data_IF_172084365306
#
_entry.id   IF_172084365306
#
_cell.length_a   1.000
_cell.length_b   1.000
_cell.length_c   1.000
_cell.angle_alpha   90.00
_cell.angle_beta   90.00
_cell.angle_gamma   90.00
#
_symmetry.space_group_name_H-M   'P 1'
#
loop_
_entity.id
_entity.type
_entity.pdbx_description
1 polymer ?
#
# COMPACT_ATOMS: atom_id res chain seq x y z
N UNK A 1 -8.87 -6.53 12.10
CA UNK A 1 -9.25 -7.39 12.88
C UNK A 1 -7.57 -8.80 12.77
N UNK A 2 -7.95 -9.31 11.85
CA UNK A 2 -6.81 -10.12 11.34
C UNK A 2 -5.86 -9.73 10.25
N UNK A 3 -5.97 -9.28 9.38
CA UNK A 3 -5.35 -8.24 8.31
C UNK A 3 -4.18 -7.46 8.67
N UNK A 4 -4.51 -6.39 9.53
CA UNK A 4 -3.71 -5.37 10.38
C UNK A 4 -2.62 -6.69 11.27
N UNK A 5 -2.86 -7.70 11.97
CA UNK A 5 -2.24 -8.10 12.54
C UNK A 5 -0.66 -8.72 11.65
N UNK A 6 -1.31 -9.64 10.06
CA UNK A 6 -0.77 -9.69 9.65
C UNK A 6 0.46 -8.99 8.39
N UNK A 7 0.15 -8.00 8.76
CA UNK A 7 1.02 -6.78 7.75
C UNK A 7 1.62 -5.86 8.97
N UNK A 8 0.95 -5.85 9.97
CA UNK A 8 1.91 -5.40 11.66
C UNK A 8 3.89 -6.20 11.74
N UNK A 9 3.23 -7.80 11.28
CA UNK A 9 4.78 -8.96 11.26
C UNK A 9 5.28 -8.22 10.14
N UNK A 10 4.79 -8.38 8.87
CA UNK A 10 5.63 -8.34 7.29
C UNK A 10 5.88 -6.92 7.28
N UNK A 11 5.32 -5.70 8.24
CA UNK A 11 5.95 -4.45 8.26
C UNK A 11 7.13 -4.48 9.69
N UNK A 12 7.07 -5.18 10.39
CA UNK A 12 8.60 -4.94 11.60
C UNK A 12 9.56 -6.26 10.77
N UNK A 13 9.09 -7.19 9.67
CA UNK A 13 10.18 -8.08 9.44
C UNK A 13 10.80 -7.05 8.25
N UNK A 14 10.25 -6.14 7.33
CA UNK A 14 10.72 -4.68 6.75
C UNK A 14 11.32 -3.77 7.42
N UNK A 15 10.94 -3.78 8.36
CA UNK A 15 11.70 -2.06 8.89
C UNK A 15 12.41 -2.57 10.47
N UNK A 16 11.69 -3.58 10.93
CA UNK A 16 12.10 -3.43 12.11
C UNK A 16 11.51 -2.94 13.62
N UNK A 17 10.17 -2.39 12.86
CA UNK A 17 9.54 -1.23 13.62
C UNK A 17 8.34 -1.44 13.81
N UNK A 18 7.75 -2.28 15.37
CA UNK A 18 6.46 -3.31 15.29
C UNK A 18 5.30 -1.79 16.10
N UNK A 19 5.78 -0.57 16.43
CA UNK A 19 5.13 0.34 17.09
C UNK A 19 4.64 1.83 16.24
N UNK A 20 5.19 1.93 15.42
CA UNK A 20 5.00 2.87 14.59
C UNK A 20 3.76 3.14 13.82
N UNK A 21 2.92 1.97 13.37
CA UNK A 21 1.46 2.61 12.71
C UNK A 21 0.42 2.14 13.36
N UNK A 22 -0.40 2.73 13.44
CA UNK A 22 -1.94 2.96 14.09
C UNK A 22 -2.20 1.52 13.32
N UNK A 23 -3.33 1.31 14.32
CA UNK A 23 -4.10 -0.45 13.56
C UNK A 23 -5.39 0.30 12.68
N UNK A 24 -5.43 1.73 12.51
CA UNK A 24 -6.43 2.08 11.69
C UNK A 24 -5.20 2.44 10.23
N UNK A 25 -4.23 2.68 9.94
CA UNK A 25 -3.58 3.23 8.92
C UNK A 25 -3.16 1.43 8.57
N UNK A 26 -3.02 0.66 8.97
CA UNK A 26 -2.80 -0.86 8.64
C UNK A 26 -4.01 -1.74 7.95
N UNK A 27 -5.58 -0.90 8.31
CA UNK A 27 -6.68 -1.09 7.68
C UNK A 27 -7.27 -0.12 6.43
N UNK A 28 -6.23 0.62 5.62
CA UNK A 28 -6.42 1.33 4.74
C UNK A 28 -5.22 1.35 3.74
N UNK A 29 -6.13 1.61 2.45
CA UNK A 29 -4.70 0.31 1.46
C UNK A 29 -3.69 1.67 0.90
N UNK A 30 -4.12 3.08 0.77
CA UNK A 30 -3.51 4.37 0.42
C UNK A 30 -2.37 4.42 1.79
N UNK A 31 -2.55 4.31 2.60
CA UNK A 31 -1.91 4.44 3.85
C UNK A 31 -0.75 3.13 3.99
N UNK A 32 -1.02 1.90 3.74
CA UNK A 32 -0.44 0.59 3.57
C UNK A 32 0.58 1.04 1.68
N UNK A 33 0.04 1.68 1.59
CA UNK A 33 0.85 2.08 -0.43
C UNK A 33 1.84 3.10 0.27
N UNK A 34 1.66 4.04 0.63
CA UNK A 34 2.69 4.35 0.77
C UNK A 34 3.67 4.46 1.54
N UNK A 35 3.58 3.96 2.58
CA UNK A 35 4.31 3.34 3.69
C UNK A 35 5.33 2.19 2.71
N UNK A 36 4.80 1.65 2.11
CA UNK A 36 5.58 0.94 1.22
C UNK A 36 6.44 2.03 0.51
N UNK A 37 5.84 2.99 -0.31
CA UNK A 37 6.51 3.89 -1.51
C UNK A 37 7.95 4.46 -0.35
N UNK A 38 7.34 5.05 1.18
CA UNK A 38 8.45 5.45 1.44
C UNK A 38 9.42 4.54 1.59
N UNK A 39 9.59 2.99 1.88
CA UNK A 39 10.53 2.11 2.38
C UNK A 39 10.96 2.12 0.79
N UNK A 40 10.01 2.20 -0.08
CA UNK A 40 11.49 1.68 -1.76
C UNK A 40 11.96 3.02 -1.77
N UNK A 41 11.59 4.30 -1.59
CA UNK A 41 12.34 5.38 -1.90
C UNK A 41 13.61 5.51 -1.33
N UNK A 42 13.01 4.88 0.06
CA UNK A 42 14.57 4.82 0.68
C UNK A 42 15.66 4.05 0.89
N UNK A 43 15.21 2.66 0.53
CA UNK A 43 16.22 1.62 -0.11
C UNK A 43 16.57 2.12 -1.55
N UNK A 44 15.97 2.83 -2.31
CA UNK A 44 16.19 2.69 -3.60
C UNK A 44 17.51 4.38 -3.66
N UNK A 45 17.28 4.90 -2.72
CA UNK A 45 18.31 6.27 -2.34
C UNK A 45 19.92 5.52 -1.97
N UNK A 46 19.27 4.18 -0.41
CA UNK A 46 20.54 4.06 -0.03
C UNK A 46 21.28 3.00 -1.01
N UNK A 47 20.48 2.76 -1.97
CA UNK A 47 21.74 1.85 -3.33
C UNK A 47 22.21 2.81 -3.63
N UNK A 48 21.48 3.84 -4.24
CA UNK A 48 22.13 5.06 -5.32
C UNK A 48 23.79 5.52 -4.27
N UNK A 49 22.95 5.91 -3.47
CA UNK A 49 24.40 5.98 -1.98
C UNK A 49 25.42 5.32 -1.88
N UNK A 50 25.52 3.84 -1.90
CA UNK A 50 25.94 2.62 -2.01
C UNK A 50 26.78 2.48 -3.16
N UNK A 51 26.14 2.30 -4.47
CA UNK A 51 26.92 2.37 -5.59
C UNK A 51 27.82 3.45 -5.97
N UNK A 52 27.54 4.94 -5.46
CA UNK A 52 28.52 6.20 -5.69
C UNK A 52 29.84 5.69 -5.40
N UNK A 53 29.41 4.90 -3.69
CA UNK A 53 30.65 4.40 -2.81
C UNK A 53 31.50 3.67 -3.45
N UNK A 54 30.83 2.58 -4.22
CA UNK A 54 31.34 1.71 -4.96
C UNK A 54 32.47 2.33 -6.19
N UNK A 55 31.37 3.37 -6.65
CA UNK A 55 32.29 3.54 -7.52
C UNK A 55 33.51 4.86 -7.87
N UNK A 56 33.66 5.49 -6.30
CA UNK A 56 34.90 6.07 -5.35
C UNK A 56 35.76 5.07 -5.49
N UNK A 57 35.74 4.37 -4.68
CA UNK A 57 36.83 2.53 -4.68
C UNK A 57 37.16 2.37 -6.16
N UNK A 58 36.18 1.59 -7.22
CA UNK A 58 36.92 1.75 -8.46
C UNK A 58 37.70 2.69 -9.18
N UNK A 59 37.01 4.03 -9.24
CA UNK A 59 37.96 5.30 -9.36
C UNK A 59 39.44 5.40 -8.04
N UNK A 60 39.53 4.50 -7.39
CA UNK A 60 40.93 4.87 -6.38
C UNK A 60 41.28 3.67 -6.87
N UNK A 61 41.07 2.81 -7.52
CA UNK A 61 41.84 1.21 -7.51
C UNK A 61 41.98 1.38 -9.05
N UNK A 62 41.40 2.39 -10.06
CA UNK A 62 42.13 3.15 -11.39
C UNK A 62 43.12 3.53 -11.33
N UNK A 63 42.97 4.26 -10.40
CA UNK A 63 44.50 5.48 -9.70
C UNK A 63 45.40 4.55 -9.46
N UNK A 64 45.28 3.42 -8.76
CA UNK A 64 46.43 2.90 -8.48
C UNK A 64 46.94 1.97 -9.42
N UNK A 65 46.58 1.42 -10.81
CA UNK A 65 46.26 0.96 -11.76
C UNK A 65 47.46 1.23 -12.84
N UNK A 66 47.04 2.63 -12.92
CA UNK A 66 48.30 3.82 -14.01
C UNK A 66 49.74 4.01 -13.18
N UNK A 67 49.30 4.22 -11.63
CA UNK A 67 50.53 4.50 -11.20
C UNK A 67 51.12 2.75 -11.27
N UNK A 68 50.83 1.85 -11.13
CA UNK A 68 51.94 0.91 -11.66
C UNK A 68 52.13 0.51 -12.99
N UNK A 69 51.34 1.14 -13.86
CA UNK A 69 51.84 1.33 -15.65
C UNK A 69 52.98 2.63 -15.48
N UNK A 70 52.29 3.38 -14.78
CA UNK A 70 53.84 4.74 -14.39
C UNK A 70 54.88 4.03 -14.45
N UNK A 71 55.19 3.70 -12.67
CA UNK A 71 56.46 3.05 -12.73
C UNK A 71 56.90 1.64 -13.16
N UNK A 72 56.01 0.83 -13.94
CA UNK A 72 56.53 0.12 -15.08
C UNK A 72 57.15 0.81 -15.84
N UNK A 73 56.74 1.97 -16.60
CA UNK A 73 57.59 2.33 -17.65
C UNK A 73 58.53 3.15 -17.16
N UNK A 74 58.54 3.77 -15.92
CA UNK A 74 60.06 4.18 -15.13
C UNK A 74 60.89 3.10 -14.80
N UNK A 75 60.71 1.96 -14.49
CA UNK A 75 61.85 0.41 -14.24
C UNK A 75 62.37 0.49 -15.59
N UNK A 76 61.83 0.26 -16.58
CA UNK A 76 61.92 -0.20 -18.16
C UNK A 76 63.10 1.05 -18.17
N UNK A 77 63.18 2.47 -17.86
CA UNK A 77 63.74 3.52 -18.27
C UNK A 77 65.13 3.30 -17.39
N UNK A 78 64.70 2.75 -16.19
CA UNK A 78 66.03 2.68 -15.16
C UNK A 78 67.26 1.34 -15.25
N UNK A 79 66.37 0.71 -15.90
CA UNK A 79 67.08 -0.50 -16.36
C UNK A 79 67.66 0.15 -17.59
N UNK A 80 67.65 0.52 -18.52
CA UNK A 80 68.71 1.11 -19.40
C UNK A 80 69.51 1.98 -19.19
N UNK A 81 68.95 3.18 -18.17
CA UNK A 81 70.03 4.24 -18.02
C UNK A 81 71.09 2.94 -16.89
N UNK A 82 70.68 2.06 -15.66
CA UNK A 82 71.74 0.87 -15.39
C UNK A 82 72.46 0.09 -16.49
N UNK A 83 72.10 -0.12 -17.27
CA UNK A 83 72.68 -0.27 -18.73
C UNK A 83 73.66 -0.10 -19.32
N UNK A 84 73.32 1.05 -19.30
CA UNK A 84 74.24 2.71 -20.11
C UNK A 84 75.38 2.93 -19.07
N UNK A 85 75.21 2.96 -17.90
CA UNK A 85 75.80 3.16 -16.92
C UNK A 85 77.02 2.12 -16.72
N UNK A 86 76.59 0.98 -16.83
CA UNK A 86 77.57 -0.44 -16.68
C UNK A 86 78.73 -0.74 -18.28
N UNK A 87 77.77 -0.26 -19.48
CA UNK A 87 78.11 -0.11 -21.14
C UNK A 87 79.31 0.99 -20.68
N UNK A 88 79.25 2.06 -20.17
CA UNK A 88 80.19 3.19 -20.59
C UNK A 88 81.43 3.14 -19.38
N UNK A 89 80.85 2.72 -18.06
CA UNK A 89 81.87 2.06 -16.79
C UNK A 89 83.28 1.41 -17.70
N UNK A 90 82.51 0.35 -18.72
CA UNK A 90 83.30 -0.72 -19.28
C UNK A 90 84.05 0.09 -20.16
N UNK A 91 83.37 1.08 -21.09
CA UNK A 91 84.58 1.68 -21.64
C UNK A 91 85.41 2.57 -21.35
N UNK A 92 85.19 2.87 -20.38
CA UNK A 92 86.29 4.36 -19.57
C UNK A 92 87.18 3.15 -18.98
N UNK A 93 87.09 1.88 -18.35
CA UNK A 93 88.11 1.42 -17.85
C UNK A 93 88.68 0.74 -18.87
N UNK A 94 88.45 -0.07 -20.11
CA UNK A 94 89.28 -0.49 -21.14
C UNK A 94 90.32 0.91 -22.11
N UNK A 95 89.45 2.23 -22.11
CA UNK A 95 90.71 3.34 -22.84
C UNK A 95 91.84 2.98 -21.38
N UNK A 96 91.33 3.47 -20.63
CA UNK A 96 92.59 3.36 -19.38
C UNK A 96 93.54 2.33 -19.35
N UNK A 97 92.61 1.17 -19.33
CA UNK A 97 94.09 0.17 -19.23
C UNK A 97 94.37 -0.09 -20.49
N UNK A 98 94.21 0.32 -21.42
CA UNK A 98 94.98 0.92 -22.77
C UNK A 98 96.42 1.88 -23.10
N UNK A 99 95.95 2.44 -22.10
CA UNK A 99 97.12 3.39 -21.77
C UNK A 99 97.99 2.99 -20.80
N UNK A 100 97.64 2.29 -20.45
CA UNK A 100 98.86 1.08 -19.34
C UNK A 100 98.38 1.66 -17.68
N UNK A 101 97.38 2.14 -17.34
CA UNK A 101 96.84 2.47 -16.06
C UNK A 101 96.34 1.21 -15.78
N UNK A 102 97.38 1.09 -14.06
CA UNK A 102 96.49 0.12 -13.20
C UNK A 102 95.18 -0.34 -12.87
N UNK A 103 94.75 -1.42 -12.66
CA UNK A 103 93.66 -1.43 -12.30
C UNK A 103 92.69 -1.28 -11.08
N UNK A 104 93.83 -1.14 -10.29
CA UNK A 104 94.10 -0.29 -8.86
C UNK A 104 93.63 0.83 -8.85
N UNK A 105 94.24 2.10 -10.26
CA UNK A 105 94.24 3.52 -10.46
C UNK A 105 93.03 3.93 -11.18
N UNK A 106 92.64 2.54 -11.85
CA UNK A 106 91.19 2.50 -12.63
C UNK A 106 90.33 3.00 -11.79
N UNK A 107 89.92 2.37 -10.36
CA UNK A 107 88.83 2.44 -9.35
C UNK A 107 88.81 3.64 -8.99
N UNK A 108 90.23 4.05 -9.12
CA UNK A 108 89.80 5.51 -8.27
C UNK A 108 89.81 7.24 -9.16
N UNK A 109 89.71 6.41 -10.69
CA UNK A 109 89.36 7.47 -11.69
C UNK A 109 87.88 8.37 -11.95
N UNK A 110 88.18 9.09 -11.90
CA UNK A 110 87.16 10.37 -11.65
C UNK A 110 85.65 10.02 -12.35
N UNK A 111 85.77 9.62 -13.90
CA UNK A 111 84.81 9.55 -14.64
C UNK A 111 84.41 7.50 -14.99
N UNK A 112 85.67 6.75 -14.12
CA UNK A 112 84.87 5.48 -13.65
C UNK A 112 83.94 5.55 -12.59
N UNK A 113 84.34 6.28 -11.18
CA UNK A 113 83.71 6.15 -10.38
C UNK A 113 82.25 7.00 -10.72
N UNK A 114 82.69 7.75 -11.46
CA UNK A 114 81.21 8.41 -11.44
C UNK A 114 79.97 7.42 -12.21
N UNK A 115 80.74 6.77 -12.99
CA UNK A 115 79.43 5.58 -13.87
C UNK A 115 79.25 4.30 -12.73
N UNK A 116 80.06 4.18 -11.61
CA UNK A 116 79.45 3.09 -10.75
C UNK A 116 78.70 4.15 -9.79
N UNK A 117 78.59 5.08 -9.27
CA UNK A 117 77.90 5.42 -8.66
C UNK A 117 76.44 5.40 -9.07
N UNK A 118 76.66 5.98 -10.56
CA UNK A 118 75.46 6.18 -11.32
C UNK A 118 74.92 4.90 -11.55
N UNK A 119 75.06 3.92 -11.93
CA UNK A 119 74.80 2.25 -11.56
C UNK A 119 74.52 1.88 -10.05
N UNK A 120 75.00 2.37 -9.34
CA UNK A 120 74.96 2.36 -7.96
C UNK A 120 73.08 3.01 -7.76
N UNK A 121 73.06 4.44 -7.61
CA UNK A 121 72.05 5.00 -7.56
C UNK A 121 70.58 4.57 -8.71
N UNK A 122 70.77 3.75 -10.07
CA UNK A 122 69.51 3.42 -10.69
C UNK A 122 69.20 2.17 -9.92
N UNK A 123 70.13 1.33 -9.51
CA UNK A 123 69.91 0.33 -8.93
C UNK A 123 69.43 -0.17 -7.92
N UNK A 124 69.48 1.09 -6.72
CA UNK A 124 69.26 1.18 -5.49
C UNK A 124 67.48 2.13 -5.90
N UNK A 125 67.19 2.90 -6.73
CA UNK A 125 66.36 3.56 -6.93
C UNK A 125 65.06 2.66 -8.03
N UNK A 126 65.54 1.58 -9.07
CA UNK A 126 64.97 0.23 -9.46
C UNK A 126 64.28 -0.43 -7.92
N UNK A 127 65.18 -1.03 -7.47
CA UNK A 127 64.95 -2.27 -6.41
C UNK A 127 63.67 -1.44 -5.46
N UNK A 128 63.64 -0.29 -5.08
CA UNK A 128 62.39 0.90 -4.70
C UNK A 128 61.17 0.82 -5.14
N UNK A 129 61.50 1.16 -6.40
CA UNK A 129 60.41 1.11 -7.64
C UNK A 129 59.45 -0.40 -7.88
N UNK A 130 60.80 -1.51 -7.84
CA UNK A 130 60.05 -2.88 -7.91
C UNK A 130 59.11 -3.13 -6.60
N UNK A 131 59.40 -2.71 -5.67
CA UNK A 131 59.39 -2.81 -4.12
C UNK A 131 57.60 -2.28 -3.83
N UNK A 132 57.60 -0.86 -4.72
CA UNK A 132 56.67 -0.18 -4.42
C UNK A 132 55.29 -0.95 -5.39
N UNK A 133 55.30 -1.74 -6.51
CA UNK A 133 54.93 -1.75 -7.73
C UNK A 133 53.93 -3.00 -7.06
N UNK A 134 55.23 -3.99 -6.09
CA UNK A 134 54.52 -4.92 -5.43
C UNK A 134 53.12 -4.61 -3.99
N UNK A 135 53.79 -3.70 -3.57
CA UNK A 135 52.53 -3.20 -2.68
C UNK A 135 51.47 -2.63 -3.53
N UNK A 136 51.76 -2.10 -4.02
CA UNK A 136 50.32 -1.70 -5.32
C UNK A 136 49.57 -2.60 -6.05
N UNK A 137 50.79 -3.78 -5.85
CA UNK A 137 49.56 -4.79 -6.52
C UNK A 137 49.06 -5.74 -5.89
N UNK A 138 49.53 -5.82 -4.54
CA UNK A 138 48.66 -6.50 -3.54
C UNK A 138 47.66 -5.61 -2.95
N UNK A 139 47.37 -4.06 -2.81
CA UNK A 139 46.40 -3.61 -2.64
C UNK A 139 45.59 -3.20 -4.20
N UNK A 140 45.59 -3.44 -4.90
CA UNK A 140 44.78 -3.58 -5.81
C UNK A 140 44.14 -4.99 -6.17
N UNK A 141 44.62 -5.93 -5.95
CA UNK A 141 43.64 -6.95 -5.69
C UNK A 141 43.34 -7.80 -4.35
N UNK A 142 43.44 -6.91 -3.37
CA UNK A 142 42.95 -6.81 -2.32
C UNK A 142 41.35 -5.80 -2.42
N UNK A 143 41.45 -4.69 -2.92
CA UNK A 143 40.53 -4.00 -3.54
C UNK A 143 39.94 -4.21 -4.45
N UNK A 144 40.26 -5.02 -5.34
CA UNK A 144 39.63 -5.70 -6.30
C UNK A 144 38.45 -6.66 -5.62
N UNK A 145 38.92 -7.61 -4.41
CA UNK A 145 38.07 -8.51 -4.06
C UNK A 145 36.70 -7.32 -3.38
N UNK A 146 37.53 -6.83 -2.19
CA UNK A 146 36.28 -5.65 -1.65
C UNK A 146 35.01 -5.36 -2.62
N UNK A 147 36.04 -4.84 -3.80
CA UNK A 147 34.94 -3.97 -4.96
C UNK A 147 33.55 -5.12 -5.58
N UNK A 148 34.65 -6.52 -5.32
CA UNK A 148 33.67 -7.50 -6.26
C UNK A 148 32.69 -7.99 -5.22
N UNK A 149 33.08 -7.89 -3.75
CA UNK A 149 32.04 -8.78 -3.03
C UNK A 149 31.21 -7.33 -2.79
N UNK A 150 31.64 -6.27 -2.46
CA UNK A 150 29.87 -5.00 -2.60
C UNK A 150 29.58 -4.89 -3.92
N UNK A 151 29.73 -5.51 -4.91
CA UNK A 151 28.75 -5.59 -6.29
C UNK A 151 27.82 -6.73 -5.90
N UNK A 152 28.04 -7.97 -5.46
CA UNK A 152 27.33 -8.87 -5.03
C UNK A 152 26.60 -8.77 -3.88
N UNK A 153 26.51 -7.67 -3.30
CA UNK A 153 25.66 -7.23 -2.11
C UNK A 153 24.76 -6.01 -2.81
N UNK A 154 24.91 -4.91 -3.53
CA UNK A 154 24.68 -4.19 -4.83
C UNK A 154 23.49 -5.03 -5.38
N UNK A 155 23.61 -6.03 -6.08
CA UNK A 155 23.00 -7.05 -6.25
C UNK A 155 21.88 -7.88 -5.78
N UNK A 156 21.86 -8.15 -4.91
CA UNK A 156 21.09 -8.84 -3.88
C UNK A 156 19.79 -7.45 -3.25
N UNK A 157 20.69 -6.29 -2.53
CA UNK A 157 19.91 -4.89 -2.37
C UNK A 157 19.13 -4.82 -3.20
N UNK A 158 19.23 -5.06 -4.69
CA UNK A 158 18.55 -4.48 -6.04
C UNK A 158 17.11 -5.53 -6.54
N UNK A 159 17.63 -7.09 -5.80
CA UNK A 159 16.33 -7.60 -6.23
C UNK A 159 15.97 -7.40 -4.83
N UNK A 160 16.14 -7.56 -3.81
CA UNK A 160 15.39 -6.76 -2.37
C UNK A 160 14.87 -6.20 -2.52
N UNK A 161 14.73 -5.04 -3.16
CA UNK A 161 13.99 -3.93 -3.26
C UNK A 161 12.92 -4.15 -4.43
N UNK A 162 13.20 -5.08 -5.43
CA UNK A 162 12.14 -5.43 -6.67
C UNK A 162 11.06 -6.01 -5.81
N UNK A 163 11.52 -7.25 -5.17
CA UNK A 163 10.37 -7.94 -4.17
C UNK A 163 10.23 -7.21 -3.00
N UNK A 164 10.45 -6.21 -2.82
CA UNK A 164 9.47 -5.15 -1.52
C UNK A 164 8.14 -4.74 -2.81
N UNK A 165 8.86 -4.01 -4.09
CA UNK A 165 7.14 -3.40 -5.09
C UNK A 165 6.61 -4.67 -5.49
N UNK A 166 6.89 -5.92 -5.30
CA UNK A 166 5.70 -7.17 -5.71
C UNK A 166 4.77 -6.91 -4.25
N UNK A 167 5.91 -7.26 -3.04
CA UNK A 167 4.79 -6.95 -2.28
C UNK A 167 3.82 -5.89 -1.95
N UNK A 168 4.47 -4.57 -2.06
CA UNK A 168 3.56 -3.35 -2.13
C UNK A 168 2.28 -3.77 -3.22
N UNK A 169 2.59 -4.31 -3.95
CA UNK A 169 1.28 -4.93 -4.60
C UNK A 169 -0.04 -5.70 -4.69
N UNK A 170 0.83 -6.50 -3.80
CA UNK A 170 0.03 -8.02 -3.31
C UNK A 170 -0.50 -7.24 -1.92
N UNK A 171 -0.23 -7.05 -1.23
CA UNK A 171 -0.43 -6.74 -0.18
C UNK A 171 -1.61 -5.37 -0.35
N UNK A 172 -1.15 -4.81 -0.95
CA UNK A 172 -2.69 -3.27 -1.44
C UNK A 172 -3.91 -3.60 -2.25
N UNK A 173 -3.66 -4.94 -3.10
CA UNK A 173 -4.48 -5.85 -3.68
C UNK A 173 -5.03 -6.68 -2.77
N UNK A 174 -5.02 -7.09 -1.50
CA UNK A 174 -5.35 -7.94 -0.94
C UNK A 174 -6.38 -7.39 0.37
N UNK A 175 -5.78 -6.06 0.72
CA UNK A 175 -6.75 -4.98 1.68
C UNK A 175 -7.74 -4.52 1.13
N UNK A 176 -7.26 -4.33 -0.30
CA UNK A 176 -9.00 -3.66 -0.77
C UNK A 176 -9.85 -4.94 -1.26
N UNK A 177 -8.96 -6.17 -1.77
CA UNK A 177 -10.48 -7.10 -1.70
C UNK A 177 -11.12 -7.54 -0.56
N UNK A 178 -10.11 -7.24 1.24
CA UNK A 178 -10.74 -7.63 2.15
C UNK A 178 -11.81 -6.46 2.26
N UNK A 179 -11.74 -4.79 2.29
CA UNK A 179 -12.54 -4.28 2.51
C UNK A 179 -13.45 -3.86 1.37
N UNK A 180 -13.73 -4.68 0.25
CA UNK A 180 -14.81 -4.87 -0.28
C UNK A 180 -15.45 -6.09 -0.13
N UNK A 181 -15.18 -7.10 0.59
CA UNK A 181 -16.04 -8.27 1.08
C UNK A 181 -16.66 -7.57 2.97
N UNK A 182 -16.01 -6.69 3.29
CA UNK A 182 -16.07 -6.19 4.42
C UNK A 182 -17.40 -5.67 4.13
N UNK A 183 -17.34 -4.25 3.12
CA UNK A 183 -18.63 -3.55 2.81
C UNK A 183 -19.57 -4.28 2.13
N UNK A 184 -19.46 -5.32 1.47
CA UNK A 184 -20.53 -6.64 1.03
C UNK A 184 -21.15 -7.17 1.99
N UNK A 185 -20.53 -7.61 3.02
CA UNK A 185 -20.93 -8.19 4.67
C UNK A 185 -21.76 -7.33 5.03
N UNK A 186 -21.38 -5.86 5.45
CA UNK A 186 -21.76 -4.75 6.16
C UNK A 186 -23.28 -4.52 5.58
N UNK A 187 -23.06 -4.29 4.35
CA UNK A 187 -24.58 -4.41 3.63
C UNK A 187 -25.74 -5.54 3.28
N UNK A 188 -25.45 -7.03 3.38
CA UNK A 188 -26.07 -7.77 3.63
C UNK A 188 -26.68 -7.58 4.95
N UNK A 189 -25.75 -7.49 6.44
CA UNK A 189 -26.16 -7.46 7.39
C UNK A 189 -26.83 -6.04 7.63
N UNK A 190 -27.24 -5.06 7.20
CA UNK A 190 -28.04 -3.94 7.34
C UNK A 190 -29.43 -4.37 6.82
N UNK A 191 -29.21 -4.80 5.22
CA UNK A 191 -30.60 -5.33 4.76
C UNK A 191 -31.25 -6.05 5.72
N UNK A 192 -30.65 -7.29 6.21
CA UNK A 192 -30.79 -7.51 7.58
C UNK A 192 -31.78 -7.34 8.84
N UNK A 193 -31.33 -6.24 8.56
CA UNK A 193 -32.02 -5.20 10.20
C UNK A 193 -33.19 -4.14 9.97
N UNK A 194 -33.09 -3.51 8.60
CA UNK A 194 -33.42 -2.87 8.60
C UNK A 194 -35.32 -2.71 7.67
N UNK A 195 -34.88 -3.66 6.73
CA UNK A 195 -35.83 -3.41 5.85
C UNK A 195 -37.34 -4.86 5.87
N UNK A 196 -37.28 -5.96 6.25
CA UNK A 196 -38.04 -6.70 6.22
C UNK A 196 -38.71 -7.22 7.17
N UNK A 197 -38.35 -7.14 8.17
CA UNK A 197 -39.20 -7.18 9.99
C UNK A 197 -39.94 -5.72 9.99
N UNK A 198 -39.49 -4.62 9.86
CA UNK A 198 -40.49 -4.33 10.25
C UNK A 198 -41.80 -3.53 9.26
N UNK A 199 -41.27 -4.04 7.81
CA UNK A 199 -42.46 -3.84 6.97
C UNK A 199 -43.52 -5.07 6.78
N UNK A 200 -42.54 -6.39 7.50
CA UNK A 200 -43.57 -7.74 7.84
C UNK A 200 -44.38 -7.46 9.38
N UNK A 201 -44.02 -6.55 10.07
CA UNK A 201 -44.83 -6.16 11.03
C UNK A 201 -45.57 -5.05 10.44
N UNK A 202 -45.58 -4.13 9.91
CA UNK A 202 -46.54 -3.31 9.79
C UNK A 202 -47.80 -4.13 8.74
N UNK A 203 -46.85 -4.58 7.56
CA UNK A 203 -48.66 -5.44 6.95
C UNK A 203 -49.58 -6.37 7.85
N UNK A 204 -48.73 -6.85 8.85
CA UNK A 204 -49.93 -7.81 9.60
C UNK A 204 -50.69 -6.73 10.36
N UNK A 205 -50.10 -5.98 10.86
CA UNK A 205 -51.39 -5.09 11.77
C UNK A 205 -52.05 -3.96 11.23
N UNK A 206 -51.86 -4.00 9.86
CA UNK A 206 -52.83 -3.61 8.65
C UNK A 206 -54.10 -4.50 8.23
N UNK A 207 -53.29 -5.94 8.33
CA UNK A 207 -54.14 -6.90 8.31
C UNK A 207 -54.96 -7.05 9.09
N UNK A 208 -54.36 -7.44 10.45
CA UNK A 208 -55.09 -7.33 11.48
C UNK A 208 -56.51 -6.28 11.76
N UNK A 209 -55.77 -4.83 11.55
CA UNK A 209 -56.80 -3.77 11.57
C UNK A 209 -57.82 -3.61 10.63
N UNK A 210 -57.54 -4.54 9.27
CA UNK A 210 -58.35 -4.80 8.17
C UNK A 210 -59.63 -5.64 8.96
N UNK A 211 -58.67 -7.26 9.53
CA UNK A 211 -60.05 -8.02 10.02
C UNK A 211 -61.18 -7.48 11.24
N UNK A 212 -60.52 -7.10 11.97
CA UNK A 212 -61.03 -5.89 13.21
C UNK A 212 -62.23 -4.56 12.51
N UNK A 213 -62.12 -4.12 11.23
CA UNK A 213 -62.96 -3.60 10.84
C UNK A 213 -63.73 -4.11 10.28
N UNK A 214 -63.93 -5.41 9.61
CA UNK A 214 -64.69 -6.13 9.19
C UNK A 214 -65.75 -6.74 10.48
N UNK A 215 -65.02 -7.20 11.73
CA UNK A 215 -65.66 -7.44 12.47
C UNK A 215 -66.62 -6.61 12.94
N UNK A 216 -65.97 -5.24 13.02
CA UNK A 216 -66.83 -4.10 13.76
C UNK A 216 -68.11 -3.91 12.33
N UNK A 217 -67.47 -3.97 11.27
CA UNK A 217 -68.34 -3.55 10.59
C UNK A 217 -69.70 -4.26 10.07
N UNK A 218 -69.56 -5.56 10.85
CA UNK A 218 -70.26 -6.68 10.78
C UNK A 218 -71.42 -6.74 12.13
N UNK A 219 -70.70 -6.16 13.41
CA UNK A 219 -71.03 -5.71 14.38
C UNK A 219 -72.34 -4.99 13.97
N UNK A 220 -72.01 -3.65 13.30
CA UNK A 220 -72.58 -2.24 13.27
C UNK A 220 -74.15 -2.57 12.23
N UNK A 221 -73.45 -3.57 11.14
CA UNK A 221 -74.59 -4.32 10.23
C UNK A 221 -75.43 -5.22 11.18
N UNK A 222 -75.57 -6.02 12.22
CA UNK A 222 -76.21 -6.72 13.27
C UNK A 222 -76.80 -5.29 13.91
N UNK A 223 -76.14 -4.21 14.18
CA UNK A 223 -76.99 -3.37 15.06
C UNK A 223 -78.01 -2.27 14.78
N UNK A 224 -78.05 -1.86 13.41
CA UNK A 224 -79.04 -1.03 12.85
C UNK A 224 -80.30 -1.82 12.36
N UNK A 225 -80.77 -2.81 12.39
CA UNK A 225 -81.17 -4.04 12.41
C UNK A 225 -82.26 -4.11 13.59
N UNK A 226 -81.83 -4.19 14.50
CA UNK A 226 -82.40 -3.68 15.80
C UNK A 226 -82.77 -2.49 16.35
N UNK A 227 -81.81 -1.53 16.16
CA UNK A 227 -82.74 0.01 16.30
C UNK A 227 -83.66 0.39 15.30
N UNK A 228 -83.78 0.22 14.37
CA UNK A 228 -84.91 0.50 13.66
C UNK A 228 -85.83 -0.17 13.97
N UNK A 229 -86.14 -1.38 14.65
CA UNK A 229 -87.09 -2.30 15.03
C UNK A 229 -87.64 -1.54 16.40
N UNK A 230 -86.84 -0.65 17.34
CA UNK A 230 -87.08 0.17 18.24
C UNK A 230 -88.10 1.17 17.93
N UNK A 231 -87.54 1.76 16.78
CA UNK A 231 -87.93 3.24 16.23
C UNK A 231 -89.18 3.83 15.86
N UNK A 232 -89.97 2.11 15.20
CA UNK A 232 -91.03 1.84 14.70
C UNK A 232 -91.69 1.24 16.02
N UNK A 233 -92.09 0.73 17.36
CA UNK A 233 -92.75 0.68 18.18
C UNK A 233 -92.57 1.43 18.69
N UNK A 234 -91.88 2.38 19.07
CA UNK A 234 -92.06 4.25 19.63
C UNK A 234 -93.09 5.18 18.75
N UNK A 235 -92.83 5.22 17.79
CA UNK A 235 -94.09 5.56 17.01
C UNK A 235 -95.88 5.48 17.15
N UNK A 236 -95.79 4.04 17.05
CA UNK A 236 -96.38 3.51 17.42
C UNK A 236 -97.72 4.10 19.02
N UNK A 237 -96.83 4.57 19.43
CA UNK A 237 -97.29 4.57 21.06
C UNK A 237 -98.02 5.81 21.58
N UNK A 238 -97.69 7.07 20.56
CA UNK A 238 -97.67 8.28 21.22
C UNK A 238 -98.62 9.21 19.50
N UNK A 239 -100.17 9.31 19.68
CA UNK A 239 -100.89 10.35 19.48
C UNK A 239 -102.69 9.49 19.80
N UNK A 240 -102.82 9.42 20.85
CA UNK A 240 -104.62 9.44 20.89
C UNK A 240 -104.42 9.22 22.76
N UNK A 241 -105.25 9.79 23.60
CA UNK A 241 -106.28 10.48 23.31
C UNK A 241 -106.63 10.87 25.28
N UNK A 242 -107.39 12.21 25.36
CA UNK A 242 -108.19 12.85 24.53
C UNK A 242 -107.94 14.71 25.71
N UNK A 243 -108.67 15.38 25.72
CA UNK A 243 -109.92 16.63 26.13
C UNK A 243 -109.16 17.74 26.49
N UNK A 244 -110.23 18.97 26.44
CA UNK A 244 -110.34 20.35 26.47
C UNK A 244 -110.98 20.72 25.51
N UNK A 245 -111.94 21.10 24.89
CA UNK A 245 -113.06 21.75 25.47
C UNK A 245 -113.04 22.78 26.13
N UNK A 246 -111.69 23.60 26.59
CA UNK A 246 -111.61 24.98 27.74
C UNK A 246 -111.18 25.91 26.86
N UNK A 247 -110.44 25.35 25.58
CA UNK A 247 -109.44 26.18 24.41
C UNK A 247 -110.37 27.36 23.59
N UNK A 248 -111.88 26.97 24.29
CA UNK A 248 -113.11 27.68 23.18
C UNK A 248 -112.79 29.54 23.37
N UNK A 249 -111.40 30.16 23.16
CA UNK A 249 -111.01 31.25 23.57
C UNK A 249 -110.46 32.15 23.13
N UNK A 250 -109.68 31.52 22.55
CA UNK A 250 -108.98 32.51 21.04
C UNK A 250 -108.13 32.06 19.84
N UNK A 251 -108.86 31.87 18.81
CA UNK A 251 -107.96 32.53 17.68
C UNK A 251 -107.44 31.65 16.47
N UNK A 252 -108.10 31.41 15.79
CA UNK A 252 -108.05 31.07 14.21
C UNK A 252 -107.06 30.45 13.36
N UNK A 253 -107.67 29.38 12.60
CA UNK A 253 -107.05 29.16 11.34
C UNK A 253 -105.91 28.33 11.27
N UNK A 254 -105.79 26.89 10.71
CA UNK A 254 -105.37 26.15 9.35
C UNK A 254 -103.65 26.51 9.10
N UNK A 255 -103.19 25.61 8.58
CA UNK A 255 -103.89 23.97 8.13
C UNK A 255 -102.48 23.51 7.34
N UNK A 256 -102.38 21.79 7.82
CA UNK A 256 -101.66 20.94 6.45
C UNK A 256 -100.66 21.31 6.18
N UNK A 257 -99.98 20.11 5.95
CA UNK A 257 -100.15 18.81 6.07
C UNK A 257 -99.07 17.94 5.11
N UNK A 258 -98.31 17.06 5.24
CA UNK A 258 -97.75 15.62 5.46
C UNK A 258 -97.32 15.60 4.07
N UNK A 259 -96.86 14.30 3.25
CA UNK A 259 -95.26 13.41 3.49
C UNK A 259 -95.12 12.91 2.52
N UNK A 260 -94.01 11.95 2.50
CA UNK A 260 -93.70 10.30 2.23
C UNK A 260 -93.83 10.35 0.39
N UNK A 261 -92.83 9.50 0.18
CA UNK A 261 -91.52 8.15 0.12
C UNK A 261 -91.39 7.17 -0.55
N UNK A 262 -90.25 6.75 -0.71
CA UNK A 262 -89.85 5.68 -2.04
C UNK A 262 -89.93 4.61 -2.39
N UNK A 263 -90.24 4.11 -3.49
CA UNK A 263 -89.90 1.97 -3.87
C UNK A 263 -88.85 2.28 -4.73
N UNK A 264 -88.13 0.88 -4.71
CA UNK A 264 -87.20 0.13 -5.70
C UNK A 264 -87.49 -1.05 -5.87
N UNK A 265 -87.29 -1.87 -6.94
CA UNK A 265 -87.33 -3.34 -7.41
C UNK A 265 -86.08 -4.29 -7.36
N UNK A 266 -86.66 -5.74 -7.31
CA UNK A 266 -85.79 -6.71 -7.46
C UNK A 266 -86.21 -7.83 -8.65
N UNK A 267 -84.98 -8.25 -8.54
CA UNK A 267 -85.20 -9.54 -9.46
C UNK A 267 -84.02 -10.80 -9.13
N UNK A 268 -83.49 -11.81 -9.25
CA UNK A 268 -84.86 -13.30 -8.94
C UNK A 268 -83.61 -14.55 -8.71
N UNK A 269 -84.76 -15.57 -8.58
CA UNK A 269 -84.41 -17.17 -9.27
C UNK A 269 -82.86 -17.94 -8.66
N UNK A 270 -82.39 -19.20 -8.78
CA UNK A 270 -83.80 -20.19 -8.52
C UNK A 270 -82.91 -21.50 -7.99
N UNK A 271 -83.88 -22.60 -7.93
CA UNK A 271 -83.18 -24.04 -8.24
C UNK A 271 -82.68 -25.06 -6.87
N UNK A 272 -83.19 -26.12 -6.40
CA UNK A 272 -84.53 -27.12 -6.91
C UNK A 272 -84.25 -28.46 -5.77
N UNK A 273 -84.76 -29.71 -6.11
CA UNK A 273 -85.47 -30.25 -4.47
C UNK A 273 -85.30 -31.49 -3.92
N UNK A 274 -85.92 -32.05 -3.15
CA UNK A 274 -86.44 -33.34 -2.96
C UNK A 274 -87.53 -32.95 -1.70
#
# INVERSE_FOLDING_TARGET
MAIGRLFKSIWYMLTGRAHEMSDKIMENPEAVRGAYEDIIKDKKENIQRYKGAVGQLMALLKQKQVSVQELTQEITRLEDLKKGALAKAKQVANDLQSQGVSPEEIKTDVDYTKCVAAYNDFSSTLTEKEARIGELEEDIQRAQQDIDGHKVQLETLTRDLKKIQEEQSEAVADLISARETEEIADMLSGISKDGTNQELVRMREVRQKAKSRAEISQELAGTDANSQENEFLEAARSSETSDEFDALIFGAEQSDSVETTTTKNTDADSELPI
#
